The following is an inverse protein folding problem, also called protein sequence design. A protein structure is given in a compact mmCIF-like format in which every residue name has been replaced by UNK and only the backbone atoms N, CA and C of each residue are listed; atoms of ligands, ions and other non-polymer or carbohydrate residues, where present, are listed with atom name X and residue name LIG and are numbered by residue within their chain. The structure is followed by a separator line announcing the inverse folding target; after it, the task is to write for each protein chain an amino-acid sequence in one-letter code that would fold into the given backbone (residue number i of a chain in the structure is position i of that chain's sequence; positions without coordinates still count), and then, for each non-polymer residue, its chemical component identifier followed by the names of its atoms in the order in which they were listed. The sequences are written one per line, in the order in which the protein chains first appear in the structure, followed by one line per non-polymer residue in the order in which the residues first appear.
data_IF_759652610917
#
_entry.id   IF_759652610917
#
_cell.length_a   1.000
_cell.length_b   1.000
_cell.length_c   1.000
_cell.angle_alpha   90.00
_cell.angle_beta   90.00
_cell.angle_gamma   90.00
#
_symmetry.space_group_name_H-M   'P 1'
#
loop_
_entity.id
_entity.type
_entity.pdbx_description
1 polymer ?
#
# COMPACT_ATOMS: atom_id res chain seq x y z
N UNK A 1 23.41 8.78 3.64
CA UNK A 1 22.23 9.43 4.85
C UNK A 1 20.92 8.40 4.61
N UNK A 2 20.18 6.69 5.15
CA UNK A 2 19.31 6.42 5.03
C UNK A 2 18.52 7.01 5.32
N UNK A 3 17.22 7.36 4.26
CA UNK A 3 16.25 8.50 4.59
C UNK A 3 14.75 7.78 5.70
N UNK A 4 15.08 7.68 6.66
CA UNK A 4 13.66 7.06 7.46
C UNK A 4 12.74 8.50 7.69
N UNK A 5 11.42 8.39 7.26
CA UNK A 5 10.49 8.94 7.23
C UNK A 5 9.52 8.68 8.35
N UNK A 6 8.61 9.26 9.41
CA UNK A 6 7.93 9.12 10.13
C UNK A 6 6.31 9.35 9.85
N UNK A 7 5.82 8.16 10.16
CA UNK A 7 4.30 8.23 9.56
C UNK A 7 3.33 8.35 10.59
N UNK A 8 3.83 7.54 12.01
CA UNK A 8 3.31 8.36 13.38
C UNK A 8 4.24 8.66 14.10
N UNK A 9 4.50 9.80 14.68
CA UNK A 9 5.50 10.15 15.73
C UNK A 9 6.06 8.88 16.50
N UNK A 10 7.30 8.33 16.51
CA UNK A 10 7.45 7.29 18.01
C UNK A 10 6.68 6.04 17.51
N UNK A 11 5.96 5.88 16.63
CA UNK A 11 5.38 4.54 16.85
C UNK A 11 5.30 3.78 14.93
N UNK A 12 5.27 4.19 14.04
CA UNK A 12 5.47 3.85 12.64
C UNK A 12 5.97 4.81 11.84
N UNK A 13 7.56 4.14 12.00
CA UNK A 13 8.31 4.70 10.36
C UNK A 13 8.19 3.95 9.43
N UNK A 14 8.65 4.40 8.47
CA UNK A 14 9.04 3.46 6.89
C UNK A 14 10.61 4.04 6.73
N UNK A 15 11.46 3.21 5.86
CA UNK A 15 12.47 3.08 4.84
C UNK A 15 12.86 2.38 3.91
N UNK A 16 12.75 3.23 2.79
CA UNK A 16 13.57 2.39 1.49
C UNK A 16 14.87 2.20 1.28
N UNK A 17 15.52 0.81 1.38
CA UNK A 17 17.34 1.06 2.01
C UNK A 17 17.48 -0.76 1.23
N UNK A 18 18.59 -1.24 1.34
CA UNK A 18 19.24 -2.07 0.99
C UNK A 18 19.69 -2.81 1.89
N UNK A 19 19.45 -4.00 2.19
CA UNK A 19 19.42 -4.99 3.45
C UNK A 19 20.85 -4.73 4.41
N UNK A 20 21.58 -3.97 3.43
CA UNK A 20 22.78 -3.48 4.70
C UNK A 20 22.78 -2.84 5.58
N UNK A 21 22.33 -1.53 4.73
CA UNK A 21 21.71 -0.29 5.30
C UNK A 21 20.59 -0.12 5.98
N UNK A 22 19.39 -1.53 6.04
CA UNK A 22 18.58 -1.63 6.85
C UNK A 22 19.68 -2.39 8.47
N UNK A 23 20.75 -2.87 8.45
CA UNK A 23 21.75 -3.82 9.15
C UNK A 23 22.42 -2.47 9.85
N UNK A 24 22.92 -1.44 8.86
CA UNK A 24 23.19 -0.41 10.04
C UNK A 24 22.29 0.00 10.66
N UNK A 25 21.74 0.96 10.28
CA UNK A 25 20.00 1.47 10.69
C UNK A 25 19.53 0.45 11.51
N UNK A 26 19.46 -0.77 11.70
CA UNK A 26 19.47 -1.61 13.53
C UNK A 26 20.40 -0.91 14.53
N UNK A 27 21.87 -0.69 13.87
CA UNK A 27 22.55 -0.44 15.27
C UNK A 27 22.31 1.09 15.32
N UNK A 28 21.70 1.77 14.25
CA UNK A 28 21.55 3.45 15.07
C UNK A 28 20.45 3.56 16.44
N UNK A 29 19.37 2.43 15.95
CA UNK A 29 18.33 2.51 16.84
C UNK A 29 18.41 1.31 17.71
N UNK A 30 19.96 1.04 18.40
CA UNK A 30 20.31 0.06 19.35
C UNK A 30 19.79 1.02 20.41
N UNK A 31 19.05 0.11 21.46
CA UNK A 31 18.32 0.88 22.54
C UNK A 31 17.06 1.47 22.72
N UNK A 32 16.56 1.43 21.47
CA UNK A 32 15.08 1.77 20.94
C UNK A 32 14.64 0.80 21.51
N UNK A 33 13.01 0.79 21.78
CA UNK A 33 12.38 -0.60 21.34
C UNK A 33 12.06 -0.26 19.84
N UNK A 34 12.85 -0.47 18.98
CA UNK A 34 12.56 -0.51 17.18
C UNK A 34 12.51 -2.42 16.99
N UNK A 35 11.36 -2.03 16.57
CA UNK A 35 11.45 -3.76 15.42
C UNK A 35 11.22 -3.15 13.65
N UNK A 36 12.09 -3.50 13.03
CA UNK A 36 12.37 -3.74 11.49
C UNK A 36 11.39 -4.86 11.16
N UNK A 37 10.44 -4.22 10.16
CA UNK A 37 9.21 -5.19 9.60
C UNK A 37 9.29 -4.78 8.07
N UNK A 38 8.71 -5.79 7.22
CA UNK A 38 8.49 -5.91 5.72
C UNK A 38 7.23 -6.85 5.43
N UNK A 39 6.66 -6.62 4.87
CA UNK A 39 5.17 -7.28 3.97
C UNK A 39 5.60 -7.68 2.93
N UNK A 40 5.52 -8.56 1.94
CA UNK A 40 5.19 -9.14 0.96
C UNK A 40 4.22 -8.26 0.20
N UNK A 41 3.01 -7.80 0.74
CA UNK A 41 1.62 -7.88 -0.05
C UNK A 41 2.01 -7.18 -0.55
N UNK A 42 2.92 -6.24 -0.87
CA UNK A 42 3.40 -5.12 -1.95
C UNK A 42 3.38 -5.72 -3.29
N UNK A 43 3.92 -7.06 -3.45
CA UNK A 43 4.70 -7.79 -4.84
C UNK A 43 3.51 -8.72 -4.97
N UNK A 44 1.89 -8.82 -4.33
CA UNK A 44 1.54 -9.68 -4.62
C UNK A 44 0.31 -9.15 -6.04
N UNK A 45 0.44 -8.48 -6.78
CA UNK A 45 0.24 -7.62 -7.70
C UNK A 45 0.55 -8.86 -8.87
N UNK A 46 -0.32 -9.29 -9.78
CA UNK A 46 -0.23 -9.88 -10.45
C UNK A 46 -0.59 -9.31 -12.17
N UNK A 47 0.58 -9.02 -12.77
CA UNK A 47 0.70 -8.07 -14.15
C UNK A 47 0.33 -8.84 -14.87
N UNK A 48 -0.60 -8.43 -15.81
CA UNK A 48 -0.97 -8.63 -17.32
C UNK A 48 -0.30 -8.12 -18.36
N UNK A 49 0.40 -7.29 -17.93
CA UNK A 49 1.74 -6.80 -19.26
C UNK A 49 2.86 -5.97 -17.68
N UNK A 50 3.19 -5.06 -18.45
CA UNK A 50 3.92 -4.15 -17.63
C UNK A 50 3.45 -2.82 -16.86
N UNK A 51 2.03 -3.18 -16.33
CA UNK A 51 1.35 -2.95 -15.56
C UNK A 51 2.24 -3.70 -14.28
N UNK A 52 2.33 -2.97 -12.99
CA UNK A 52 2.72 -3.42 -11.69
C UNK A 52 2.12 -3.04 -10.28
N UNK A 53 0.94 -2.39 -10.45
CA UNK A 53 -0.22 -1.75 -9.59
C UNK A 53 -1.33 -0.83 -9.86
N UNK A 54 -1.88 0.00 -8.64
CA UNK A 54 -1.48 -0.72 -7.37
C UNK A 54 -2.26 -2.08 -6.90
N UNK A 55 -1.86 -2.37 -6.05
CA UNK A 55 -2.45 -3.62 -5.00
C UNK A 55 -3.61 -3.26 -5.09
N UNK A 56 -4.76 -4.35 -5.15
CA UNK A 56 -6.34 -4.74 -5.19
C UNK A 56 -6.85 -4.60 -3.73
N UNK A 57 -8.03 -4.45 -3.73
CA UNK A 57 -9.00 -3.91 -2.10
C UNK A 57 -8.68 -5.43 -1.58
N UNK A 58 -8.49 -6.87 -1.94
CA UNK A 58 -8.34 -8.13 -1.17
C UNK A 58 -6.88 -7.26 -0.37
N UNK A 59 -6.01 -7.34 -1.42
CA UNK A 59 -4.42 -6.89 0.04
C UNK A 59 -4.48 -6.02 0.70
N UNK A 60 -5.37 -4.92 -0.26
CA UNK A 60 -5.35 -3.62 0.98
C UNK A 60 -6.04 -4.19 2.29
N UNK A 61 -7.71 -4.95 2.53
CA UNK A 61 -7.63 -5.40 3.62
C UNK A 61 -7.14 -5.96 4.42
N UNK A 62 -6.35 -7.04 3.57
CA UNK A 62 -5.29 -7.80 4.41
C UNK A 62 -4.30 -7.23 5.34
N UNK A 63 -3.49 -5.94 4.32
CA UNK A 63 -2.70 -5.17 4.61
C UNK A 63 -3.08 -4.50 5.96
N UNK A 64 -4.39 -3.47 5.63
CA UNK A 64 -4.67 -3.37 7.34
C UNK A 64 -5.25 -3.96 8.13
N UNK A 65 -5.64 -4.99 8.29
CA UNK A 65 -5.81 -5.55 9.20
C UNK A 65 -5.29 -6.22 9.95
N UNK A 66 -4.13 -7.10 9.33
CA UNK A 66 -2.85 -7.40 9.40
C UNK A 66 -2.06 -6.73 10.26
N UNK A 67 -1.49 -5.40 10.03
CA UNK A 67 -1.06 -4.30 10.42
C UNK A 67 -1.62 -3.19 11.55
N UNK A 68 -2.74 -3.27 11.86
CA UNK A 68 -3.27 -2.71 12.80
C UNK A 68 -3.34 -3.76 13.76
N UNK A 69 -3.37 -4.92 13.82
CA UNK A 69 -2.97 -6.17 14.79
C UNK A 69 -1.52 -5.69 15.35
N UNK A 70 -0.45 -5.93 14.36
CA UNK A 70 1.16 -5.52 14.60
C UNK A 70 0.69 -4.23 15.46
N UNK A 71 0.42 -3.70 14.99
CA UNK A 71 0.99 -2.16 15.87
C UNK A 71 0.15 -2.02 17.10
N UNK A 72 -0.95 -2.59 17.23
CA UNK A 72 -1.75 -2.67 18.64
C UNK A 72 -1.21 -3.89 19.29
N UNK A 73 -0.05 -4.36 19.09
CA UNK A 73 0.42 -5.52 19.95
C UNK A 73 1.62 -4.62 20.80
N UNK A 74 1.80 -3.42 20.73
CA UNK A 74 2.81 -3.41 21.75
C UNK A 74 2.78 -1.96 21.54
N UNK A 75 2.21 -1.08 22.21
CA UNK A 75 2.40 0.46 22.20
C UNK A 75 3.20 1.35 22.38
N UNK A 76 4.50 0.85 22.85
CA UNK A 76 5.63 1.42 23.01
C UNK A 76 6.78 0.93 22.17
N UNK A 77 6.35 -0.03 21.52
CA UNK A 77 7.50 0.06 19.97
C UNK A 77 7.11 0.72 18.92
N UNK A 78 8.52 1.23 18.67
CA UNK A 78 8.67 1.62 17.36
C UNK A 78 8.57 0.21 15.96
N UNK A 79 7.62 0.77 15.46
CA UNK A 79 7.55 -0.47 13.84
C UNK A 79 8.19 0.81 12.49
N UNK A 80 9.06 0.22 12.27
CA UNK A 80 10.01 0.35 11.26
C UNK A 80 9.66 -0.24 9.66
N UNK A 81 8.97 0.23 9.13
CA UNK A 81 8.85 -0.72 7.76
C UNK A 81 9.62 -0.59 6.60
N UNK A 82 10.28 -1.61 6.40
CA UNK A 82 11.63 -1.90 5.34
C UNK A 82 10.50 -1.81 3.64
N UNK A 83 10.95 -1.24 3.23
CA UNK A 83 10.37 -1.11 1.52
C UNK A 83 12.00 -1.53 1.09
N UNK A 84 12.09 -2.43 -0.08
CA UNK A 84 13.01 -2.34 -1.22
C UNK A 84 13.53 -1.33 -1.96
N UNK A 85 14.63 -1.20 -2.71
CA UNK A 85 14.76 0.13 -3.53
C UNK A 85 14.38 -0.17 -4.55
N UNK A 86 13.79 -1.08 -5.34
CA UNK A 86 12.86 -1.52 -6.25
C UNK A 86 11.83 -0.40 -6.41
N UNK A 87 11.45 0.34 -7.74
CA UNK A 87 10.32 1.11 -7.58
C UNK A 87 8.68 1.13 -7.97
N UNK A 88 9.11 -0.25 -8.19
CA UNK A 88 7.49 -0.83 -8.38
C UNK A 88 7.02 -1.15 -6.20
N UNK A 89 8.19 -1.62 -5.73
CA UNK A 89 8.13 -2.44 -4.21
C UNK A 89 7.63 -1.15 -3.34
N UNK A 90 8.28 0.40 -4.06
CA UNK A 90 8.03 1.26 -3.17
C UNK A 90 6.62 2.02 -3.77
N UNK A 91 6.28 2.14 -4.93
CA UNK A 91 5.02 2.52 -4.92
C UNK A 91 3.29 1.95 -4.58
N UNK A 92 3.74 0.38 -4.12
CA UNK A 92 3.01 -0.30 -4.05
C UNK A 92 2.65 -0.53 -2.60
N UNK A 93 4.10 -0.52 -2.00
CA UNK A 93 3.99 -0.72 -0.49
C UNK A 93 3.74 0.68 0.10
N UNK A 94 3.85 2.20 -0.54
CA UNK A 94 3.55 3.50 -0.08
C UNK A 94 1.81 3.27 -0.14
N UNK A 95 1.87 2.76 -1.50
CA UNK A 95 0.20 3.03 -2.01
C UNK A 95 -0.57 2.29 -0.12
N UNK A 96 -0.08 1.15 0.37
CA UNK A 96 -0.61 0.37 1.61
C UNK A 96 -0.57 0.95 2.53
N UNK A 97 0.44 1.51 2.82
CA UNK A 97 0.86 2.58 3.91
C UNK A 97 0.08 3.74 4.23
N UNK A 98 0.23 4.24 3.19
CA UNK A 98 -1.14 5.18 2.52
C UNK A 98 -2.62 5.16 3.04
N UNK A 99 -3.22 3.96 2.18
CA UNK A 99 -4.33 3.20 2.25
C UNK A 99 -4.42 2.61 3.63
N UNK A 100 -3.49 2.53 4.61
CA UNK A 100 -3.95 2.35 6.41
C UNK A 100 -3.75 3.93 7.02
N UNK A 101 -2.80 4.70 6.53
CA UNK A 101 -3.22 6.08 7.51
C UNK A 101 -4.63 6.60 6.99
N UNK A 102 -4.99 6.52 6.14
CA UNK A 102 -6.54 6.85 5.42
C UNK A 102 -7.39 5.86 5.97
N UNK A 103 -7.72 4.72 6.09
CA UNK A 103 -8.84 4.09 6.61
C UNK A 103 -8.39 3.13 7.78
N UNK A 104 -7.51 3.24 8.60
CA UNK A 104 -7.67 3.05 10.05
C UNK A 104 -7.13 4.39 10.88
N UNK A 105 -6.43 5.54 10.29
CA UNK A 105 -5.96 6.24 11.43
C UNK A 105 -6.89 8.03 10.89
N UNK A 106 -7.95 7.99 9.56
CA UNK A 106 -8.56 8.79 9.56
C UNK A 106 -7.98 10.08 8.63
N UNK A 107 -6.78 10.00 8.18
CA UNK A 107 -5.90 10.94 7.69
C UNK A 107 -7.02 11.28 6.23
N UNK A 108 -6.91 12.26 5.58
CA UNK A 108 -7.09 12.93 4.20
C UNK A 108 -5.85 11.87 3.04
N UNK A 109 -6.10 12.03 1.73
CA UNK A 109 -5.15 11.48 0.64
C UNK A 109 -3.83 12.21 0.87
N UNK A 110 -4.34 13.86 0.64
CA UNK A 110 -2.97 14.70 0.64
C UNK A 110 -2.13 14.14 2.19
N UNK A 111 -2.91 13.86 2.89
CA UNK A 111 -1.80 13.98 4.15
C UNK A 111 -1.19 12.83 4.35
N UNK A 112 -2.05 11.47 4.02
CA UNK A 112 -1.31 10.10 3.68
C UNK A 112 -0.34 9.82 2.74
N UNK A 113 -0.93 10.94 1.61
CA UNK A 113 0.38 10.57 0.55
C UNK A 113 1.64 11.67 1.11
N UNK A 114 1.36 12.49 2.04
CA UNK A 114 2.63 13.67 1.95
C UNK A 114 3.74 13.20 2.20
N UNK A 115 3.86 12.11 2.71
CA UNK A 115 5.87 11.48 3.41
C UNK A 115 6.08 11.10 2.11
N UNK A 116 5.40 10.38 1.55
CA UNK A 116 5.99 9.61 0.14
C UNK A 116 6.20 10.32 -1.47
N UNK A 117 5.52 11.56 -1.66
CA UNK A 117 5.99 12.70 -2.27
C UNK A 117 6.63 13.99 -2.00
N UNK A 118 7.14 14.26 -0.51
CA UNK A 118 8.23 14.76 -0.29
C UNK A 118 9.50 14.72 -1.22
N UNK A 119 9.96 15.29 -2.24
CA UNK A 119 10.63 15.41 -3.13
C UNK A 119 12.35 15.29 -2.73
N UNK A 120 12.66 14.79 -1.85
CA UNK A 120 14.10 14.75 -1.70
C UNK A 120 14.75 13.25 -1.91
N UNK A 121 15.81 13.64 -3.01
CA UNK A 121 16.28 12.36 -3.57
C UNK A 121 16.80 11.35 -2.28
N UNK A 122 16.77 10.05 -2.20
CA UNK A 122 16.44 8.98 -2.95
C UNK A 122 15.40 8.48 -3.12
N UNK A 123 14.29 8.96 -2.24
CA UNK A 123 13.02 8.37 -2.58
C UNK A 123 11.96 8.99 -3.69
N UNK A 124 11.95 8.13 -4.68
CA UNK A 124 11.39 8.12 -5.88
C UNK A 124 10.35 7.24 -6.13
N UNK A 125 9.04 7.49 -6.62
CA UNK A 125 7.69 6.68 -6.62
C UNK A 125 7.61 6.07 -8.06
N UNK A 126 7.30 5.57 -8.59
CA UNK A 126 7.01 5.52 -10.30
C UNK A 126 5.44 5.52 -10.67
N UNK A 127 4.97 6.27 -11.29
CA UNK A 127 3.48 6.42 -11.44
C UNK A 127 2.68 4.97 -11.76
N UNK A 128 1.55 4.78 -11.15
CA UNK A 128 1.26 3.39 -12.11
C UNK A 128 0.53 3.38 -13.36
N UNK A 129 0.72 2.23 -14.56
CA UNK A 129 0.57 2.85 -15.81
C UNK A 129 -0.40 1.22 -16.03
N UNK A 130 -0.94 1.72 -17.22
CA UNK A 130 -2.06 0.98 -18.08
C UNK A 130 -1.15 -0.83 -17.79
N UNK A 131 -1.82 -1.94 -18.39
CA UNK A 131 -1.88 -3.17 -18.51
C UNK A 131 -1.26 -3.11 -20.25
N UNK A 132 -0.68 -2.46 -20.61
CA UNK A 132 -0.29 -2.68 -22.07
C UNK A 132 1.30 -2.44 -21.88
N UNK A 133 1.68 -3.02 -22.89
CA UNK A 133 3.80 -3.08 -23.25
C UNK A 133 4.14 -1.97 -23.82
N UNK A 134 2.97 -0.97 -24.44
CA UNK A 134 3.43 -0.22 -25.26
C UNK A 134 3.84 0.98 -24.54
N UNK A 135 4.06 2.68 -24.49
CA UNK A 135 4.54 3.54 -23.74
C UNK A 135 3.12 3.78 -23.10
N UNK A 136 3.43 4.15 -22.30
CA UNK A 136 1.98 4.96 -21.21
C UNK A 136 1.88 5.86 -21.76
N UNK A 137 0.73 6.20 -22.32
CA UNK A 137 -0.14 7.68 -22.33
C UNK A 137 -0.77 8.77 -21.50
N UNK A 138 -1.17 7.61 -19.79
CA UNK A 138 -1.31 8.34 -19.48
C UNK A 138 -0.95 7.42 -17.79
N UNK A 139 -0.87 7.98 -16.84
CA UNK A 139 -0.70 7.71 -15.65
C UNK A 139 -0.94 7.87 -14.34
N UNK A 140 -0.91 7.41 -13.46
CA UNK A 140 -1.45 7.33 -11.77
C UNK A 140 -1.05 7.84 -11.28
N UNK A 141 -0.90 8.54 -10.44
CA UNK A 141 0.24 9.36 -9.00
C UNK A 141 -0.37 7.97 -7.59
N UNK A 142 0.26 8.16 -6.91
CA UNK A 142 0.33 7.34 -5.25
C UNK A 142 -1.11 8.32 -4.92
N UNK A 143 -1.09 9.73 -4.92
CA UNK A 143 -2.29 10.17 -4.66
C UNK A 143 -3.69 10.38 -5.55
N UNK A 144 -3.49 10.11 -6.60
CA UNK A 144 -4.88 9.90 -7.99
C UNK A 144 -5.32 8.16 -7.00
N UNK A 145 -5.10 7.64 -6.37
CA UNK A 145 -4.80 6.43 -6.03
C UNK A 145 -5.37 6.74 -5.03
N UNK A 146 -4.95 7.00 -3.95
CA UNK A 146 -5.44 7.30 -2.45
C UNK A 146 -6.95 8.24 -2.80
N UNK A 147 -6.92 9.20 -3.51
CA UNK A 147 -8.34 10.13 -3.87
C UNK A 147 -8.86 9.15 -4.36
N UNK A 148 -8.87 8.20 -5.24
CA UNK A 148 -10.29 7.38 -5.53
C UNK A 148 -10.62 6.66 -4.56
N UNK A 149 -9.53 6.08 -3.49
CA UNK A 149 -9.86 5.07 -2.75
C UNK A 149 -10.78 5.79 -1.35
N UNK A 150 -10.25 7.19 -1.64
CA UNK A 150 -11.52 8.33 -0.10
C UNK A 150 -12.75 8.34 -0.58
N UNK A 151 -12.82 8.48 -2.32
CA UNK A 151 -14.15 8.75 -3.05
C UNK A 151 -14.79 7.63 -2.68
N UNK A 152 -14.35 6.59 -2.89
CA UNK A 152 -15.19 4.73 -2.96
C UNK A 152 -15.70 4.92 -1.38
N UNK A 153 -14.74 5.14 -0.38
CA UNK A 153 -15.23 5.00 1.11
C UNK A 153 -16.81 6.49 1.29
N UNK A 154 -16.12 7.63 1.13
CA UNK A 154 -17.43 8.98 0.82
C UNK A 154 -18.61 8.53 0.45
N UNK A 155 -18.63 7.33 -0.69
CA UNK A 155 -19.42 7.11 -1.44
C UNK A 155 -20.30 6.01 -0.77
N UNK A 156 -19.45 4.98 0.06
CA UNK A 156 -19.90 3.87 0.92
C UNK A 156 -19.78 2.37 -0.14
N UNK A 157 -18.56 2.97 -1.39
CA UNK A 157 -18.47 1.67 -2.34
C UNK A 157 -17.45 0.56 -1.80
N UNK A 158 -16.12 1.14 -0.37
CA UNK A 158 -15.78 0.37 0.47
C UNK A 158 -15.55 1.02 1.84
N UNK A 159 -15.89 -0.09 2.51
CA UNK A 159 -15.88 -0.13 3.98
C UNK A 159 -14.87 -1.37 4.36
N UNK A 160 -13.78 -0.95 5.22
CA UNK A 160 -12.72 -2.14 5.47
C UNK A 160 -13.25 -2.96 6.65
N UNK A 161 -13.94 -2.30 7.53
CA UNK A 161 -14.96 -3.17 8.62
C UNK A 161 -16.18 -3.95 8.30
N UNK A 162 -16.41 -3.93 6.77
CA UNK A 162 -17.83 -4.83 6.17
C UNK A 162 -17.32 -5.70 4.96
N UNK A 163 -15.55 -5.34 4.82
CA UNK A 163 -15.30 -6.07 3.45
C UNK A 163 -14.97 -7.51 3.30
N UNK A 164 -16.18 -8.08 2.66
CA UNK A 164 -15.97 -9.29 2.41
C UNK A 164 -14.95 -10.24 1.87
N UNK A 165 -13.59 -10.74 1.89
CA UNK A 165 -12.60 -10.76 1.80
C UNK A 165 -12.61 -12.05 1.16
N UNK A 166 -13.50 -13.37 1.41
CA UNK A 166 -13.35 -14.48 0.21
C UNK A 166 -14.72 -14.41 -0.34
N UNK A 167 -15.70 -13.65 -0.39
CA UNK A 167 -16.05 -13.92 -0.99
C UNK A 167 -15.86 -12.86 -2.82
N UNK A 168 -14.71 -11.80 -2.31
CA UNK A 168 -13.74 -10.66 -3.06
C UNK A 168 -12.54 -11.93 -3.71
N UNK A 169 -12.11 -12.88 -3.27
CA UNK A 169 -10.85 -13.98 -3.73
C UNK A 169 -12.05 -14.86 -4.28
N UNK A 170 -12.62 -15.35 -3.93
CA UNK A 170 -13.97 -16.18 -4.95
C UNK A 170 -14.21 -15.90 -6.11
N UNK A 171 -14.93 -14.39 -6.29
CA UNK A 171 -15.20 -13.96 -7.47
C UNK A 171 -14.11 -13.37 -8.25
N UNK A 172 -12.54 -13.14 -8.38
CA UNK A 172 -11.64 -12.88 -8.92
C UNK A 172 -11.02 -14.05 -9.26
N UNK A 173 -11.13 -15.29 -8.81
CA UNK A 173 -10.61 -16.71 -9.89
C UNK A 173 -11.18 -16.82 -10.88
N UNK A 174 -10.42 -16.72 -11.99
CA UNK A 174 -11.28 -17.02 -13.10
C UNK A 174 -11.96 -18.24 -13.64
N UNK A 175 -11.61 -19.42 -12.83
CA UNK A 175 -12.79 -20.60 -12.88
C UNK A 175 -14.34 -20.50 -12.59
N UNK A 176 -14.23 -19.44 -11.51
CA UNK A 176 -15.28 -19.19 -10.72
C UNK A 176 -16.06 -17.80 -11.18
N UNK A 177 -15.17 -16.71 -11.58
CA UNK A 177 -16.37 -15.70 -12.01
C UNK A 177 -15.57 -14.79 -13.37
N UNK A 178 -14.14 -14.28 -12.44
CA UNK A 178 -13.44 -13.51 -13.22
C UNK A 178 -14.28 -11.88 -13.10
N UNK A 179 -14.78 -11.58 -11.95
CA UNK A 179 -15.25 -10.67 -11.40
C UNK A 179 -14.97 -10.00 -10.42
N UNK A 180 -15.74 -8.63 -10.43
CA UNK A 180 -15.66 -7.92 -9.39
C UNK A 180 -17.14 -6.68 -9.17
N UNK A 181 -17.30 -6.44 -7.96
CA UNK A 181 -18.46 -5.50 -8.06
C UNK A 181 -18.04 -4.55 -7.79
N UNK A 182 -17.81 -2.78 -8.36
CA UNK A 182 -16.83 -1.76 -8.66
C UNK A 182 -17.97 -1.12 -7.23
N UNK A 183 -18.86 -0.87 -7.56
CA UNK A 183 -19.95 -0.07 -6.78
C UNK A 183 -21.39 -0.72 -7.02
N UNK A 184 -21.97 0.05 -6.40
CA UNK A 184 -23.62 -0.62 -5.72
C UNK A 184 -23.99 -0.54 -7.48
N UNK A 185 -24.66 -1.84 -7.75
CA UNK A 185 -25.28 -2.09 -9.24
C UNK A 185 -24.49 -1.73 -10.42
N UNK A 186 -23.02 -1.67 -10.05
CA UNK A 186 -21.84 -2.14 -11.21
C UNK A 186 -21.39 -3.44 -11.01
N UNK A 187 -20.87 -4.38 -11.97
CA UNK A 187 -20.28 -5.42 -11.86
C UNK A 187 -19.38 -5.20 -13.29
N UNK A 188 -18.19 -5.51 -12.84
CA UNK A 188 -16.99 -6.24 -14.35
C UNK A 188 -16.88 -7.46 -14.02
N UNK A 189 -16.87 -8.35 -15.67
CA UNK A 189 -16.49 -9.90 -15.70
C UNK A 189 -16.15 -9.68 -17.02
N UNK A 190 -15.17 -10.91 -17.06
CA UNK A 190 -15.17 -11.66 -18.48
C UNK A 190 -16.42 -11.90 -19.00
N UNK A 191 -16.06 -11.66 -20.48
CA UNK A 191 -17.30 -11.93 -21.46
C UNK A 191 -17.04 -13.58 -21.14
N UNK A 192 -18.41 -13.75 -21.21
CA UNK A 192 -19.17 -15.74 -21.08
C UNK A 192 -18.13 -16.33 -22.02
#
# INVERSE_FOLDING_TARGET
ETDVRFLIPDRLAFVSATAWQIDELRVDFEGRNACFISSDLHRKYAPLAADFGPVNLGIVHRFCSGFQKRLSADDNQLIVYCISECFEDRANASFLLGAFMMLCRGLSAEEAAAPFTCSTAPFTLRPFRDATFNVPCYELSLLDCLRALARAVSHGWFDLSKFDSQTYWELDNPKTGDLHELCPKFVAMKGP
#
